data_IF_843062736467
#
_entry.id   IF_843062736467
#
_cell.length_a   1.000
_cell.length_b   1.000
_cell.length_c   1.000
_cell.angle_alpha   90.00
_cell.angle_beta   90.00
_cell.angle_gamma   90.00
#
_symmetry.space_group_name_H-M   'P 1'
#
loop_
_entity.id
_entity.type
_entity.pdbx_description
1 polymer ?
#
# COMPACT_ATOMS: atom_id res chain seq x y z
N UNK A 1 18.16 10.77 20.31
CA UNK A 1 19.13 10.18 20.05
C UNK A 1 18.88 8.47 20.87
N UNK A 2 19.11 8.59 21.84
CA UNK A 2 18.61 7.15 23.12
C UNK A 2 17.93 6.16 22.20
N UNK A 3 16.99 6.14 21.41
CA UNK A 3 15.67 6.01 21.19
C UNK A 3 16.27 4.97 19.89
N UNK A 4 16.90 6.11 19.27
CA UNK A 4 17.54 4.99 17.40
C UNK A 4 18.75 4.41 17.99
N UNK A 5 18.91 3.90 18.93
CA UNK A 5 19.94 2.81 19.27
C UNK A 5 19.15 1.64 19.95
N UNK A 6 18.40 1.43 20.84
CA UNK A 6 17.36 0.90 20.92
C UNK A 6 15.97 -0.14 20.12
N UNK A 7 15.91 0.56 19.03
CA UNK A 7 14.69 0.42 18.55
C UNK A 7 15.23 -1.14 17.58
N UNK A 8 16.54 -0.43 16.69
CA UNK A 8 16.74 -2.16 16.05
C UNK A 8 17.21 -3.04 16.93
N UNK A 9 17.68 -2.97 18.02
CA UNK A 9 17.47 -3.81 19.23
C UNK A 9 16.48 -4.91 19.49
N UNK A 10 15.03 -4.18 19.57
CA UNK A 10 14.03 -4.64 20.06
C UNK A 10 13.36 -4.99 18.18
N UNK A 11 13.67 -4.78 17.77
CA UNK A 11 13.16 -5.53 16.35
C UNK A 11 13.85 -7.00 16.13
N UNK A 12 15.52 -6.74 16.22
CA UNK A 12 16.43 -8.11 16.23
C UNK A 12 16.09 -9.30 17.27
N UNK A 13 15.97 -8.49 18.27
CA UNK A 13 16.48 -9.52 19.49
C UNK A 13 15.39 -9.78 20.43
N UNK A 14 14.17 -8.86 20.84
CA UNK A 14 12.37 -8.66 20.78
C UNK A 14 12.88 -7.75 22.94
N UNK A 15 12.04 -8.03 23.24
CA UNK A 15 11.94 -7.72 24.57
C UNK A 15 13.23 -7.90 25.80
N UNK A 16 13.65 -8.76 25.68
CA UNK A 16 14.36 -9.19 26.98
C UNK A 16 15.80 -9.22 26.52
N UNK A 17 16.19 -8.77 24.94
CA UNK A 17 17.69 -8.27 25.07
C UNK A 17 17.54 -6.46 24.85
N UNK A 18 16.08 -6.51 24.98
CA UNK A 18 16.17 -4.82 25.03
C UNK A 18 16.26 -3.97 26.43
N UNK A 19 15.94 -4.82 27.61
CA UNK A 19 15.79 -4.06 28.76
C UNK A 19 17.38 -5.02 29.28
N UNK A 20 17.60 -6.01 28.72
CA UNK A 20 19.43 -6.11 28.77
C UNK A 20 20.61 -5.28 28.48
N UNK A 21 20.08 -4.58 27.51
CA UNK A 21 21.01 -3.49 26.80
C UNK A 21 20.62 -2.18 27.91
N UNK A 22 19.33 -2.11 27.59
CA UNK A 22 18.93 -0.54 28.77
C UNK A 22 19.75 -0.95 30.16
N UNK A 23 19.57 -1.83 30.64
CA UNK A 23 20.72 -1.77 32.08
C UNK A 23 21.42 -1.77 32.19
N UNK A 24 22.41 -2.55 30.87
CA UNK A 24 23.50 -1.95 30.61
C UNK A 24 24.47 -0.81 30.02
N UNK A 25 23.52 -0.26 29.94
CA UNK A 25 23.44 1.42 29.10
C UNK A 25 23.70 2.20 30.57
N UNK A 26 22.59 2.01 31.28
CA UNK A 26 22.18 2.86 32.57
C UNK A 26 23.05 2.74 33.74
N UNK A 27 23.54 1.21 33.83
CA UNK A 27 25.08 0.86 34.48
C UNK A 27 26.42 1.74 34.36
N UNK A 28 26.75 2.07 33.02
CA UNK A 28 27.78 2.57 31.93
C UNK A 28 27.77 3.99 32.68
N UNK A 29 26.27 4.85 32.21
CA UNK A 29 25.99 6.12 32.52
C UNK A 29 26.73 6.32 34.38
N UNK A 30 25.93 5.52 34.72
CA UNK A 30 26.71 5.59 36.59
C UNK A 30 27.87 5.35 36.99
N UNK A 31 28.40 4.22 36.48
CA UNK A 31 29.90 4.03 36.79
C UNK A 31 30.81 4.96 35.78
N UNK A 32 30.82 5.08 34.79
CA UNK A 32 31.62 5.99 33.87
C UNK A 32 31.92 7.42 33.45
N UNK A 33 30.35 8.22 33.79
CA UNK A 33 29.90 9.33 34.14
C UNK A 33 30.22 9.74 35.53
N UNK A 34 29.87 9.12 36.29
CA UNK A 34 29.82 9.75 37.36
C UNK A 34 29.05 9.95 38.25
N UNK A 35 27.87 9.96 37.56
CA UNK A 35 25.76 10.55 37.65
C UNK A 35 25.87 9.64 38.96
N UNK A 36 26.19 9.46 40.05
CA UNK A 36 25.73 8.49 40.90
C UNK A 36 24.65 8.94 41.68
N UNK A 37 23.96 9.90 41.18
CA UNK A 37 22.25 10.15 42.55
C UNK A 37 21.30 10.33 40.99
N UNK A 38 20.71 9.63 39.65
CA UNK A 38 20.29 9.68 38.41
C UNK A 38 18.45 9.49 39.55
N UNK A 39 18.26 10.65 39.73
CA UNK A 39 16.40 9.90 39.73
C UNK A 39 15.80 9.63 38.22
N UNK A 40 15.45 8.76 38.52
CA UNK A 40 14.53 8.52 36.62
C UNK A 40 13.07 9.33 37.35
N UNK A 41 12.63 10.09 36.39
CA UNK A 41 11.26 10.55 36.05
C UNK A 41 10.43 9.60 34.78
N UNK A 42 8.93 9.15 35.33
CA UNK A 42 8.37 8.56 34.71
C UNK A 42 7.18 9.38 34.73
N UNK A 43 6.38 9.71 33.60
CA UNK A 43 5.13 10.81 34.31
C UNK A 43 5.32 11.91 35.55
N UNK A 44 6.39 12.43 35.79
CA UNK A 44 6.80 14.17 36.83
C UNK A 44 7.06 12.76 38.14
N UNK A 45 7.03 11.65 38.01
CA UNK A 45 6.83 10.55 39.55
C UNK A 45 8.67 10.18 38.99
N UNK A 46 8.85 9.98 40.71
CA UNK A 46 10.50 9.79 40.14
C UNK A 46 10.47 8.04 41.05
N UNK A 47 10.73 7.09 40.14
CA UNK A 47 10.63 6.01 39.98
C UNK A 47 11.52 5.32 39.96
N UNK A 48 11.72 3.98 40.61
CA UNK A 48 13.22 3.12 40.78
C UNK A 48 14.05 2.98 39.17
N UNK A 49 15.09 2.84 39.02
CA UNK A 49 15.74 2.16 37.69
C UNK A 49 15.10 1.15 37.16
N UNK A 50 14.80 -0.39 37.46
CA UNK A 50 14.05 -1.01 36.90
C UNK A 50 12.24 -0.90 36.11
N UNK A 51 11.99 0.11 36.72
CA UNK A 51 10.11 0.82 36.63
C UNK A 51 10.80 1.67 35.13
N UNK A 52 11.49 2.28 35.52
CA UNK A 52 12.10 3.06 34.00
C UNK A 52 12.66 2.53 32.98
N UNK A 53 13.20 0.96 33.37
CA UNK A 53 13.58 0.77 32.06
C UNK A 53 12.83 0.11 31.31
N UNK A 54 11.40 -0.60 32.51
CA UNK A 54 10.31 -1.15 31.59
C UNK A 54 9.25 0.24 31.24
N UNK A 55 9.24 1.37 31.69
CA UNK A 55 8.26 2.62 30.74
C UNK A 55 9.26 2.75 29.67
N UNK A 56 10.68 2.73 29.39
CA UNK A 56 11.45 3.20 28.45
C UNK A 56 11.10 2.10 27.16
N UNK A 57 11.30 0.52 27.43
CA UNK A 57 10.82 -0.02 27.16
C UNK A 57 9.74 -0.74 26.58
N UNK A 58 8.95 -0.24 27.09
CA UNK A 58 7.23 -0.32 26.81
C UNK A 58 7.10 0.68 25.86
N UNK A 59 7.41 1.68 26.12
CA UNK A 59 7.41 3.34 25.35
C UNK A 59 7.66 2.71 23.35
N UNK A 60 8.90 1.98 23.21
CA UNK A 60 9.75 1.57 22.29
C UNK A 60 9.31 0.54 21.85
N UNK A 61 8.63 -0.54 22.84
CA UNK A 61 7.86 -1.49 21.55
C UNK A 61 6.60 -1.01 21.13
N UNK A 62 5.78 -0.05 21.87
CA UNK A 62 4.76 1.03 21.05
C UNK A 62 5.66 1.60 20.08
N UNK A 63 6.33 2.17 19.94
CA UNK A 63 6.81 3.05 18.95
C UNK A 63 6.87 2.35 17.83
N UNK A 64 8.43 1.17 18.10
CA UNK A 64 7.85 0.14 17.38
C UNK A 64 6.61 -0.69 16.55
N UNK A 65 5.48 -0.64 17.24
CA UNK A 65 4.19 -0.82 16.86
C UNK A 65 3.49 0.26 16.23
N UNK A 66 3.70 1.81 16.47
CA UNK A 66 3.06 2.25 15.63
C UNK A 66 4.09 3.30 14.73
N UNK A 67 5.10 3.16 14.68
CA UNK A 67 5.93 3.40 13.60
C UNK A 67 5.80 2.92 11.84
N UNK A 68 5.22 1.92 12.16
CA UNK A 68 4.53 1.14 10.65
C UNK A 68 3.19 1.74 10.72
N UNK A 69 3.17 2.76 10.78
CA UNK A 69 1.61 3.53 10.66
C UNK A 69 1.82 5.21 11.45
N UNK A 70 2.45 5.93 10.41
CA UNK A 70 2.32 7.64 10.25
C UNK A 70 3.25 7.80 9.37
N UNK A 71 2.99 8.50 8.22
CA UNK A 71 3.57 9.34 7.81
C UNK A 71 2.10 10.77 7.42
N UNK A 72 1.09 11.10 7.95
CA UNK A 72 0.84 12.37 7.95
C UNK A 72 -0.35 12.49 6.80
N UNK A 73 -1.17 13.43 7.09
CA UNK A 73 -1.26 15.13 7.90
C UNK A 73 -2.91 15.46 8.24
N UNK A 74 -2.85 16.00 8.82
CA UNK A 74 -4.04 16.62 10.09
C UNK A 74 -4.89 17.69 9.69
N UNK A 75 -6.33 17.55 10.12
CA UNK A 75 -7.11 18.92 10.22
C UNK A 75 -8.15 18.67 11.00
N UNK A 76 -8.40 19.72 11.33
CA UNK A 76 -8.91 20.10 13.26
C UNK A 76 -10.73 20.51 13.28
N UNK A 77 -11.69 19.56 12.94
CA UNK A 77 -13.16 20.24 12.92
C UNK A 77 -13.78 19.13 14.22
N UNK A 78 -13.32 19.73 15.25
CA UNK A 78 -13.88 18.97 16.42
C UNK A 78 -14.86 20.91 17.27
N UNK A 79 -16.09 20.64 17.33
CA UNK A 79 -16.80 20.99 18.09
C UNK A 79 -18.39 20.72 17.69
N UNK A 80 -19.24 20.56 18.30
CA UNK A 80 -19.62 20.02 19.71
C UNK A 80 -21.08 19.48 20.17
N UNK A 81 -21.15 18.41 21.30
CA UNK A 81 -22.41 18.09 21.54
C UNK A 81 -22.49 17.94 23.29
N UNK A 82 -22.92 19.35 23.74
CA UNK A 82 -23.15 19.63 24.96
C UNK A 82 -24.13 18.31 26.44
N UNK A 83 -24.01 18.17 27.14
CA UNK A 83 -24.84 18.00 28.20
C UNK A 83 -24.21 17.35 29.30
N UNK A 84 -23.66 18.28 30.51
CA UNK A 84 -23.41 17.62 31.46
C UNK A 84 -24.66 17.68 32.76
N UNK A 85 -25.01 17.14 33.32
CA UNK A 85 -25.86 17.75 34.39
C UNK A 85 -24.54 16.38 35.82
N UNK A 86 -24.93 16.77 36.93
CA UNK A 86 -23.66 16.33 37.48
C UNK A 86 -23.97 15.31 39.22
N UNK A 87 -23.03 14.84 39.76
CA UNK A 87 -22.64 14.46 40.98
C UNK A 87 -22.70 12.86 40.77
N UNK A 88 -21.53 12.53 41.30
CA UNK A 88 -21.15 11.63 42.43
C UNK A 88 -19.65 11.19 42.48
N UNK A 89 -18.75 12.18 43.07
CA UNK A 89 -17.39 11.43 43.72
C UNK A 89 -17.50 9.89 44.11
N UNK A 90 -16.92 9.52 43.09
CA UNK A 90 -16.22 8.00 44.05
C UNK A 90 -14.64 7.93 42.96
N UNK A 91 -13.88 7.78 44.07
CA UNK A 91 -12.25 7.50 43.68
C UNK A 91 -12.72 5.89 43.43
N UNK A 92 -12.51 5.72 42.07
CA UNK A 92 -11.91 4.68 41.22
C UNK A 92 -10.89 4.85 40.44
N UNK A 93 -9.99 4.98 40.62
CA UNK A 93 -8.10 4.92 39.60
C UNK A 93 -8.89 3.98 38.56
N UNK A 94 -9.37 4.32 37.15
CA UNK A 94 -10.07 3.75 36.26
C UNK A 94 -9.03 3.42 35.18
N UNK A 95 -7.80 2.27 35.48
CA UNK A 95 -6.93 1.76 34.90
C UNK A 95 -8.04 1.35 33.45
N UNK A 96 -7.80 1.88 32.68
CA UNK A 96 -8.58 1.69 31.45
C UNK A 96 -8.41 -0.14 31.19
N UNK A 97 -8.94 -0.61 31.57
CA UNK A 97 -8.58 -2.59 31.40
C UNK A 97 -8.20 -2.65 30.90
N UNK A 98 -7.09 -3.33 30.09
CA UNK A 98 -6.00 -3.59 29.06
C UNK A 98 -6.62 -3.99 28.04
N UNK A 99 -7.74 -4.64 28.07
CA UNK A 99 -8.79 -5.07 27.23
C UNK A 99 -9.33 -3.66 25.84
N UNK A 100 -9.91 -2.39 27.16
CA UNK A 100 -10.62 -1.74 26.38
C UNK A 100 -9.84 -0.74 25.94
N UNK A 101 -8.31 -0.30 26.24
CA UNK A 101 -7.26 0.09 25.36
C UNK A 101 -7.32 -0.90 24.12
N UNK A 102 -6.96 -2.17 23.84
CA UNK A 102 -6.68 -2.83 22.56
C UNK A 102 -8.48 -2.84 22.00
N UNK A 103 -9.31 -2.75 21.95
CA UNK A 103 -10.61 -1.98 21.80
C UNK A 103 -10.73 -1.18 20.90
N UNK A 104 -9.86 0.02 21.75
CA UNK A 104 -9.70 1.49 21.12
C UNK A 104 -9.22 1.26 19.94
N UNK A 105 -7.68 0.52 20.07
CA UNK A 105 -7.01 0.72 19.15
C UNK A 105 -7.34 -0.23 17.89
N UNK A 106 -8.13 -1.14 18.24
CA UNK A 106 -8.37 -2.18 16.89
C UNK A 106 -9.88 -0.83 16.20
N UNK A 107 -10.19 -0.14 16.68
CA UNK A 107 -11.57 0.45 16.20
C UNK A 107 -11.06 1.40 15.28
N UNK A 108 -9.87 1.94 16.42
CA UNK A 108 -8.84 3.36 14.89
C UNK A 108 -8.05 2.66 14.14
N UNK A 109 -7.33 1.26 13.82
CA UNK A 109 -6.76 0.66 12.86
C UNK A 109 -7.71 0.57 12.23
N UNK A 110 -8.91 -0.11 12.27
CA UNK A 110 -9.90 -0.75 11.10
C UNK A 110 -10.70 0.82 10.50
N UNK A 111 -10.90 2.02 11.30
CA UNK A 111 -10.99 2.87 10.69
C UNK A 111 -9.86 3.84 9.86
N UNK A 112 -8.76 3.57 10.05
CA UNK A 112 -8.00 3.92 9.47
C UNK A 112 -7.44 3.15 8.07
N UNK A 113 -8.02 1.59 7.94
CA UNK A 113 -8.14 0.86 6.98
C UNK A 113 -8.92 1.00 6.22
N UNK A 114 -10.41 1.86 6.76
CA UNK A 114 -11.16 1.68 5.95
C UNK A 114 -11.13 3.85 4.82
N UNK A 115 -10.42 4.22 5.65
CA UNK A 115 -9.97 5.82 5.25
C UNK A 115 -8.94 5.54 3.85
N UNK A 116 -8.03 4.56 4.23
CA UNK A 116 -7.19 4.02 2.81
C UNK A 116 -7.51 3.33 2.05
N UNK A 117 -8.36 2.71 1.92
CA UNK A 117 -9.79 1.88 0.94
C UNK A 117 -10.42 2.92 0.37
N UNK A 118 -10.94 3.94 1.01
CA UNK A 118 -11.30 5.23 0.02
C UNK A 118 -10.34 5.81 -0.52
N UNK A 119 -9.10 5.90 -0.23
CA UNK A 119 -8.17 7.09 -0.93
C UNK A 119 -7.98 6.26 -2.21
N UNK A 120 -7.51 4.63 -2.14
CA UNK A 120 -7.47 3.88 -2.89
C UNK A 120 -7.93 4.07 -4.21
N UNK A 121 -9.36 3.93 -3.74
CA UNK A 121 -10.36 4.36 -4.69
C UNK A 121 -10.41 5.61 -5.28
N UNK A 122 -10.41 6.69 -4.51
CA UNK A 122 -10.40 8.00 -5.51
C UNK A 122 -9.10 8.33 -6.30
N UNK A 123 -7.93 6.94 -5.71
CA UNK A 123 -6.85 7.74 -6.71
C UNK A 123 -7.31 6.47 -7.92
N UNK A 124 -7.81 5.41 -7.86
CA UNK A 124 -8.07 4.61 -9.04
C UNK A 124 -8.82 5.33 -9.79
N UNK A 125 -9.83 5.80 -9.50
CA UNK A 125 -10.95 6.84 -10.16
C UNK A 125 -10.36 7.87 -11.33
N UNK A 126 -9.50 9.05 -10.03
CA UNK A 126 -8.47 9.78 -10.53
C UNK A 126 -7.65 9.43 -12.22
N UNK A 127 -6.82 8.29 -11.88
CA UNK A 127 -6.38 7.53 -12.19
C UNK A 127 -6.74 6.79 -13.95
N UNK A 128 -7.52 6.15 -13.53
CA UNK A 128 -8.85 6.20 -15.09
C UNK A 128 -9.57 7.46 -15.80
N UNK A 129 -9.58 8.35 -14.95
CA UNK A 129 -9.65 9.84 -15.80
C UNK A 129 -8.69 10.46 -16.41
N UNK A 130 -7.77 9.86 -15.77
CA UNK A 130 -6.45 11.01 -16.75
C UNK A 130 -6.04 9.77 -17.74
N UNK A 131 -6.20 8.37 -17.80
CA UNK A 131 -5.99 7.44 -18.72
C UNK A 131 -6.74 7.84 -20.06
N UNK A 132 -7.85 8.54 -19.62
CA UNK A 132 -9.18 8.38 -19.93
C UNK A 132 -8.62 9.83 -21.15
N UNK A 133 -8.65 10.71 -20.58
CA UNK A 133 -8.57 12.21 -20.91
C UNK A 133 -6.74 12.17 -21.98
N UNK A 134 -5.98 11.67 -21.21
CA UNK A 134 -5.02 11.62 -22.00
C UNK A 134 -4.68 10.15 -23.36
N UNK A 135 -5.94 10.17 -23.53
CA UNK A 135 -5.80 8.93 -24.27
C UNK A 135 -6.91 9.52 -25.28
N UNK A 136 -7.70 10.16 -25.26
CA UNK A 136 -8.16 11.13 -26.38
C UNK A 136 -7.45 12.35 -26.67
N UNK A 137 -6.59 13.00 -25.65
CA UNK A 137 -5.51 14.26 -26.60
C UNK A 137 -4.62 13.61 -27.36
N UNK A 138 -4.01 12.29 -27.42
CA UNK A 138 -3.37 11.23 -27.94
C UNK A 138 -4.00 11.32 -29.25
N UNK A 139 -4.95 10.41 -29.39
CA UNK A 139 -5.43 10.51 -30.36
C UNK A 139 -5.94 11.69 -31.08
N UNK A 140 -6.39 12.81 -30.35
CA UNK A 140 -6.57 13.95 -31.81
C UNK A 140 -5.54 14.66 -31.77
N UNK A 141 -4.55 14.75 -31.19
CA UNK A 141 -2.65 15.28 -31.74
C UNK A 141 -2.82 14.53 -32.90
N UNK A 142 -2.81 13.23 -32.89
CA UNK A 142 -2.42 12.17 -33.94
C UNK A 142 -2.88 12.14 -35.21
N UNK A 143 -4.72 12.96 -34.99
CA UNK A 143 -5.08 13.24 -36.16
C UNK A 143 -5.23 14.54 -36.81
N UNK A 144 -4.57 15.22 -35.44
CA UNK A 144 -3.82 16.36 -36.56
C UNK A 144 -2.77 16.50 -36.97
N UNK A 145 -1.35 15.66 -36.33
CA UNK A 145 -0.22 15.24 -36.81
C UNK A 145 0.03 14.66 -38.21
N UNK A 146 -0.20 13.48 -38.71
CA UNK A 146 -0.63 12.28 -39.48
C UNK A 146 -1.84 12.71 -40.11
N UNK A 147 -1.74 12.12 -41.43
CA UNK A 147 -2.58 11.66 -42.64
C UNK A 147 -3.39 10.65 -42.41
N UNK A 148 -5.02 10.68 -42.56
CA UNK A 148 -5.46 9.49 -42.35
C UNK A 148 -5.09 8.48 -43.31
N UNK A 149 -5.16 7.41 -42.72
CA UNK A 149 -4.71 5.98 -43.47
C UNK A 149 -6.17 5.33 -44.38
N UNK A 150 -5.40 5.29 -45.80
CA UNK A 150 -6.49 4.93 -46.25
C UNK A 150 -6.35 2.84 -46.76
N UNK A 151 -5.54 2.73 -46.59
CA UNK A 151 -5.04 1.16 -46.32
C UNK A 151 -4.78 0.19 -45.39
N UNK A 152 -4.92 -0.75 -45.20
CA UNK A 152 -4.52 -1.30 -43.70
C UNK A 152 -2.95 -1.85 -43.71
N UNK A 153 -1.86 -1.73 -45.14
CA UNK A 153 -0.38 -1.19 -44.86
C UNK A 153 -0.73 0.42 -44.00
N UNK A 154 -1.44 1.49 -44.89
CA UNK A 154 -1.03 2.75 -44.38
C UNK A 154 -1.85 2.84 -42.45
N UNK A 155 -2.84 2.00 -42.45
CA UNK A 155 -2.99 1.77 -40.64
C UNK A 155 -1.95 1.26 -40.06
N UNK A 156 -0.98 0.40 -40.33
CA UNK A 156 -0.32 -0.08 -39.49
C UNK A 156 1.01 0.55 -39.37
N UNK A 157 1.59 1.56 -40.66
CA UNK A 157 2.69 2.84 -40.44
C UNK A 157 2.00 3.73 -39.96
N UNK A 158 0.79 4.08 -39.92
CA UNK A 158 0.11 5.31 -39.18
C UNK A 158 0.56 5.13 -37.35
N UNK A 159 0.01 3.50 -37.35
CA UNK A 159 -0.22 3.31 -35.80
C UNK A 159 1.66 3.02 -35.24
N UNK A 160 2.78 2.29 -35.94
CA UNK A 160 4.14 2.27 -36.01
C UNK A 160 4.64 4.06 -35.50
N UNK A 161 4.43 4.95 -36.45
CA UNK A 161 4.91 6.08 -35.98
C UNK A 161 4.34 6.98 -35.12
N UNK A 162 3.21 6.78 -34.79
CA UNK A 162 2.31 7.31 -33.83
C UNK A 162 2.84 6.99 -32.39
N UNK A 163 3.19 5.27 -32.58
CA UNK A 163 3.97 4.97 -31.20
C UNK A 163 5.20 5.27 -31.08
N UNK A 164 6.29 5.43 -32.11
CA UNK A 164 7.12 6.07 -32.30
C UNK A 164 7.17 7.50 -31.79
N UNK A 165 6.94 8.53 -32.15
CA UNK A 165 6.64 10.04 -31.64
C UNK A 165 6.45 9.39 -30.18
N UNK A 166 5.40 8.90 -29.77
CA UNK A 166 4.95 8.77 -28.19
C UNK A 166 6.24 8.59 -27.17
N UNK A 167 6.85 7.00 -27.71
CA UNK A 167 7.97 7.08 -27.13
C UNK A 167 9.45 7.77 -27.40
N UNK A 168 9.10 8.73 -28.16
CA UNK A 168 10.30 9.42 -27.90
C UNK A 168 9.55 10.74 -26.90
N UNK A 169 8.84 11.10 -26.63
CA UNK A 169 8.18 12.17 -26.05
C UNK A 169 7.77 11.88 -24.53
N UNK A 170 8.04 10.82 -24.31
CA UNK A 170 7.40 10.24 -23.05
C UNK A 170 8.38 9.00 -22.45
N UNK A 171 9.16 9.26 -21.35
CA UNK A 171 9.28 8.06 -20.58
C UNK A 171 8.91 7.10 -20.24
N UNK A 172 9.75 5.78 -20.51
CA UNK A 172 8.63 4.45 -20.40
C UNK A 172 7.27 4.47 -20.34
N UNK A 173 6.55 5.12 -21.77
CA UNK A 173 5.41 4.78 -22.45
C UNK A 173 5.00 3.54 -22.71
N UNK A 174 5.93 2.46 -22.91
CA UNK A 174 6.10 1.09 -23.17
C UNK A 174 5.44 0.30 -21.93
N UNK A 175 5.44 0.59 -20.60
CA UNK A 175 5.29 0.33 -19.61
C UNK A 175 3.95 0.59 -18.92
N UNK A 176 3.19 1.40 -19.95
CA UNK A 176 2.03 1.63 -19.65
C UNK A 176 0.72 1.32 -20.61
N UNK A 177 1.22 -0.68 -20.45
CA UNK A 177 0.11 -1.57 -21.67
C UNK A 177 -1.06 -1.03 -21.55
N UNK A 178 -2.02 -0.44 -20.58
CA UNK A 178 -3.22 0.32 -19.89
C UNK A 178 -3.52 0.90 -21.01
N UNK A 179 -2.66 2.24 -21.05
CA UNK A 179 -2.89 3.95 -21.70
C UNK A 179 -2.71 3.36 -23.25
N UNK A 180 -2.03 2.43 -23.67
CA UNK A 180 -1.58 2.08 -25.40
C UNK A 180 -3.39 1.41 -25.84
N UNK A 181 -3.45 0.15 -24.43
CA UNK A 181 -4.70 -0.26 -24.99
C UNK A 181 -6.20 0.92 -25.18
N UNK A 182 -5.99 2.07 -24.49
CA UNK A 182 -6.85 2.64 -24.29
C UNK A 182 -7.14 3.98 -25.38
N UNK A 183 -5.81 4.54 -26.10
CA UNK A 183 -5.57 4.95 -27.09
C UNK A 183 -6.11 4.19 -28.22
N UNK A 184 -5.30 2.90 -28.68
CA UNK A 184 -5.83 1.80 -29.62
C UNK A 184 -7.38 1.59 -29.99
N UNK A 185 -8.01 1.80 -28.68
CA UNK A 185 -9.35 1.68 -28.54
C UNK A 185 -10.10 2.94 -28.66
N UNK A 186 -9.43 3.88 -28.63
CA UNK A 186 -10.26 5.38 -28.90
C UNK A 186 -10.01 5.36 -30.14
N UNK A 187 -9.13 5.63 -30.84
CA UNK A 187 -8.49 5.50 -32.31
C UNK A 187 -9.18 5.07 -33.31
N UNK A 188 -9.96 5.46 -34.02
CA UNK A 188 -10.52 5.44 -34.97
C UNK A 188 -10.20 4.98 -36.66
N UNK A 189 -9.03 5.90 -36.88
CA UNK A 189 -8.26 5.69 -37.91
C UNK A 189 -7.53 4.29 -38.28
N UNK A 190 -7.22 4.22 -36.99
CA UNK A 190 -6.11 2.20 -36.22
C UNK A 190 -7.13 1.33 -36.43
N UNK A 191 -8.38 1.61 -36.76
CA UNK A 191 -8.86 0.04 -36.90
C UNK A 191 -8.89 -0.51 -37.90
N UNK A 192 -8.96 -1.79 -38.90
CA UNK A 192 -8.97 -2.02 -39.47
C UNK A 192 -10.53 -2.79 -39.54
N UNK A 193 -11.56 -1.82 -40.55
CA UNK A 193 -12.54 -2.37 -40.88
C UNK A 193 -12.75 -3.89 -41.13
N UNK A 194 -12.83 -5.15 -40.67
CA UNK A 194 -13.27 -6.28 -40.70
C UNK A 194 -14.66 -6.43 -41.71
N UNK A 195 -14.96 -5.74 -42.48
CA UNK A 195 -16.06 -5.59 -43.32
C UNK A 195 -16.66 -6.58 -44.42
N UNK A 196 -15.19 -6.79 -44.77
CA UNK A 196 -15.00 -7.90 -45.80
C UNK A 196 -14.62 -9.17 -45.94
N UNK A 197 -14.03 -9.83 -44.68
CA UNK A 197 -13.17 -11.37 -44.53
C UNK A 197 -14.07 -11.74 -43.70
N UNK A 198 -15.26 -11.87 -43.21
CA UNK A 198 -16.15 -12.80 -42.78
C UNK A 198 -17.15 -14.03 -43.57
N UNK A 199 -16.25 -13.83 -45.03
CA UNK A 199 -16.70 -15.02 -46.01
C UNK A 199 -15.45 -15.52 -46.27
N UNK A 200 -14.09 -15.10 -45.63
CA UNK A 200 -13.17 -16.43 -46.28
C UNK A 200 -12.69 -17.03 -44.86
N UNK A 201 -13.10 -18.52 -44.92
CA UNK A 201 -12.72 -19.69 -44.25
C UNK A 201 -11.50 -19.65 -44.12
N UNK A 202 -11.29 -19.82 -42.20
CA UNK A 202 -10.00 -20.64 -41.76
C UNK A 202 -11.14 -21.70 -40.22
N UNK A 203 -11.91 -22.04 -40.32
CA UNK A 203 -12.46 -23.25 -39.51
C UNK A 203 -11.20 -24.14 -38.74
N UNK A 204 -10.37 -23.84 -38.12
CA UNK A 204 -9.51 -24.48 -36.97
C UNK A 204 -10.32 -25.89 -36.80
N UNK A 205 -10.55 -26.50 -37.30
CA UNK A 205 -10.74 -27.81 -36.86
C UNK A 205 -9.88 -28.46 -35.55
N UNK A 206 -10.08 -28.44 -33.89
CA UNK A 206 -9.18 -29.56 -33.10
C UNK A 206 -9.62 -30.54 -33.51
N UNK A 207 -9.37 -31.82 -33.90
CA UNK A 207 -9.92 -32.59 -33.92
C UNK A 207 -9.17 -33.55 -32.89
N UNK A 208 -10.06 -33.68 -32.22
CA UNK A 208 -9.16 -34.49 -30.68
C UNK A 208 -9.29 -36.25 -31.40
N UNK A 209 -8.42 -36.48 -31.93
CA UNK A 209 -7.95 -38.18 -31.90
C UNK A 209 -7.69 -39.10 -30.57
N UNK A 210 -8.70 -39.64 -30.16
CA UNK A 210 -8.67 -40.27 -29.34
C UNK A 210 -8.09 -41.78 -30.16
N UNK A 211 -7.23 -42.10 -29.66
CA UNK A 211 -6.70 -43.32 -29.66
C UNK A 211 -7.18 -44.43 -28.40
N UNK A 212 -7.94 -45.32 -29.03
CA UNK A 212 -8.39 -46.65 -28.11
C UNK A 212 -7.40 -47.78 -28.26
N UNK A 213 -6.74 -47.46 -27.93
CA UNK A 213 -5.67 -48.83 -27.35
C UNK A 213 -6.37 -50.14 -26.35
N UNK A 214 -7.32 -50.82 -26.70
CA UNK A 214 -7.96 -51.73 -25.92
C UNK A 214 -6.60 -53.08 -26.55
N UNK A 215 -6.20 -53.49 -25.17
CA UNK A 215 -5.63 -54.53 -25.07
C UNK A 215 -5.20 -55.69 -23.70
N UNK A 216 -6.25 -56.58 -23.78
CA UNK A 216 -6.35 -57.58 -22.63
C UNK A 216 -5.33 -58.11 -21.86
N UNK A 217 -5.23 -58.16 -20.73
CA UNK A 217 -5.24 -59.59 -20.01
C UNK A 217 -5.44 -59.05 -18.54
N UNK A 218 -6.72 -59.83 -18.20
CA UNK A 218 -7.47 -61.36 -18.11
C UNK A 218 -6.50 -61.85 -16.42
N UNK A 219 -6.91 -62.30 -15.95
CA UNK A 219 -7.90 -63.06 -14.68
C UNK A 219 -6.52 -62.95 -13.16
N UNK A 220 -7.61 -62.61 -12.06
CA UNK A 220 -7.23 -64.03 -11.32
C UNK A 220 -8.83 -63.94 -9.74
N UNK A 221 -9.69 -64.99 -10.61
CA UNK A 221 -10.21 -65.81 -8.92
C UNK A 221 -10.70 -64.67 -7.85
#
# INVERSE_FOLDING_TARGET
MLQNYFKPLYMKYGMAKLKEALRTYLDIMEKDQGLTNIEFLVHDEVVDKETYIISVANKIQIEVECYDAEEEDYNPDAISLPGEDPDQEKNHSTEKSTTVLYENCIKEEYAKFVSLHQEQEKIEKTKQRLIKHFAEDVVEWSHFKFNQPTTGRGIQLYQANRNEYLRNLLTDYDLYKTLQRKIKKLDNWGKIDKLEDELSAREGICSYDYEDMNSETSFKL
#
